data_IF_002296217110
#
_entry.id   IF_002296217110
#
_cell.length_a   1.000
_cell.length_b   1.000
_cell.length_c   1.000
_cell.angle_alpha   90.00
_cell.angle_beta   90.00
_cell.angle_gamma   90.00
#
_symmetry.space_group_name_H-M   'P 1'
#
loop_
_entity.id
_entity.type
_entity.pdbx_description
1 polymer ?
#
# COMPACT_ATOMS: atom_id res chain seq x y z
N UNK A 1 3.53 1.27 -17.54
CA UNK A 1 2.40 1.10 -16.60
C UNK A 1 1.98 0.05 -15.42
N UNK A 2 2.35 0.47 -14.32
CA UNK A 2 1.77 -0.63 -13.41
C UNK A 2 0.10 -1.33 -13.49
N UNK A 3 0.28 -2.50 -12.62
CA UNK A 3 -0.64 -3.82 -12.87
C UNK A 3 -1.54 -3.06 -11.67
N UNK A 4 -0.84 -2.29 -10.55
CA UNK A 4 -2.28 -1.93 -9.86
C UNK A 4 -2.99 -0.27 -9.83
N UNK A 5 -2.15 0.25 -11.00
CA UNK A 5 -2.89 1.56 -11.38
C UNK A 5 -3.90 1.64 -12.54
N UNK A 6 -4.07 0.67 -13.49
CA UNK A 6 -5.18 0.75 -14.37
C UNK A 6 -6.61 -0.34 -13.07
N UNK A 7 -6.29 -0.53 -12.31
CA UNK A 7 -7.37 -1.55 -11.22
C UNK A 7 -7.95 -0.74 -9.87
N UNK A 8 -7.14 0.21 -9.36
CA UNK A 8 -7.15 0.90 -8.75
C UNK A 8 -7.00 2.55 -8.66
N UNK A 9 -6.69 3.13 -9.97
CA UNK A 9 -6.09 4.24 -10.37
C UNK A 9 -5.00 4.53 -9.64
N UNK A 10 -4.29 5.68 -9.89
CA UNK A 10 -2.73 5.80 -9.57
C UNK A 10 -3.38 6.39 -7.70
N UNK A 11 -2.43 5.21 -6.73
CA UNK A 11 -1.95 6.16 -5.58
C UNK A 11 -0.76 6.80 -5.23
N UNK A 12 -1.51 7.49 -4.39
CA UNK A 12 -0.12 8.60 -3.76
C UNK A 12 -0.07 7.98 -2.59
N UNK A 13 1.61 8.58 -2.16
CA UNK A 13 2.27 7.79 -1.07
C UNK A 13 1.61 7.87 0.03
N UNK A 14 0.96 8.67 0.34
CA UNK A 14 -0.16 8.88 1.83
C UNK A 14 -1.08 7.85 1.88
N UNK A 15 -1.76 7.55 0.64
CA UNK A 15 -2.68 6.07 0.15
C UNK A 15 -2.13 5.11 0.56
N UNK A 16 -0.61 4.55 0.39
CA UNK A 16 0.11 3.40 0.50
C UNK A 16 0.53 3.55 1.76
N UNK A 17 0.80 4.44 2.07
CA UNK A 17 0.83 4.52 3.83
C UNK A 17 -0.36 3.75 4.54
N UNK A 18 -1.37 4.46 4.22
CA UNK A 18 -2.39 4.28 5.02
C UNK A 18 -3.07 2.94 4.73
N UNK A 19 -3.06 2.12 3.38
CA UNK A 19 -3.63 1.06 3.37
C UNK A 19 -2.40 -0.10 4.06
N UNK A 20 -0.91 0.70 4.39
CA UNK A 20 0.02 -0.20 5.20
C UNK A 20 -0.61 -0.34 6.39
N UNK A 21 -0.96 0.85 7.07
CA UNK A 21 -1.06 1.20 8.48
C UNK A 21 -2.49 0.50 8.87
N UNK A 22 -3.98 0.27 7.85
CA UNK A 22 -4.69 -0.63 8.19
C UNK A 22 -4.56 -1.79 7.93
N UNK A 23 -3.65 -2.47 7.54
CA UNK A 23 -3.39 -3.61 7.54
C UNK A 23 -2.95 -4.42 8.67
N UNK A 24 -4.05 -4.36 9.68
CA UNK A 24 -3.48 -4.68 11.17
C UNK A 24 -3.39 -6.44 11.51
N UNK A 25 -3.40 -7.09 10.24
CA UNK A 25 -3.50 -8.60 10.24
C UNK A 25 -4.40 -9.35 9.40
N UNK A 26 -4.45 -10.70 9.11
CA UNK A 26 -5.21 -12.25 8.33
C UNK A 26 -6.83 -10.97 8.43
N UNK A 27 -7.36 -11.11 7.09
CA UNK A 27 -8.76 -10.77 6.84
C UNK A 27 -9.67 -11.09 7.98
N UNK A 28 -9.28 -11.94 8.71
CA UNK A 28 -10.62 -12.53 9.43
C UNK A 28 -9.92 -11.96 11.13
N UNK A 29 -9.18 -11.61 11.45
CA UNK A 29 -8.74 -11.06 12.57
C UNK A 29 -8.92 -9.64 13.04
N UNK A 30 -8.70 -9.46 11.46
CA UNK A 30 -8.28 -7.53 11.29
C UNK A 30 -9.60 -6.72 11.56
N UNK A 31 -9.27 -5.76 12.68
CA UNK A 31 -10.54 -4.64 12.87
C UNK A 31 -10.24 -3.48 12.71
N UNK A 32 -9.09 -3.64 11.89
CA UNK A 32 -8.61 -1.96 11.39
C UNK A 32 -8.61 -0.89 12.88
N UNK A 33 -8.53 0.17 12.46
CA UNK A 33 -8.12 1.87 13.25
C UNK A 33 -9.70 2.70 13.53
N UNK A 34 -9.50 2.52 14.80
CA UNK A 34 -10.41 3.87 15.68
C UNK A 34 -9.95 5.40 15.21
N UNK A 35 -11.24 5.85 14.28
CA UNK A 35 -10.78 7.42 13.97
C UNK A 35 -9.70 7.90 15.09
N UNK A 36 -10.22 7.97 16.33
CA UNK A 36 -9.52 8.87 17.60
C UNK A 36 -8.23 8.36 17.20
N UNK A 37 -7.92 7.25 16.72
CA UNK A 37 -6.13 6.79 16.65
C UNK A 37 -5.41 7.88 15.76
N UNK A 38 -6.59 8.52 14.84
CA UNK A 38 -6.04 8.93 13.60
C UNK A 38 -6.14 10.37 13.57
N UNK A 39 -5.03 10.81 12.81
CA UNK A 39 -4.50 12.48 13.23
C UNK A 39 -5.80 13.26 11.87
N UNK A 40 -6.25 14.51 11.78
CA UNK A 40 -6.85 14.54 10.63
C UNK A 40 -6.34 14.27 9.46
N UNK A 41 -5.50 14.49 9.39
CA UNK A 41 -5.06 14.46 8.14
C UNK A 41 -4.86 13.16 7.24
N UNK A 42 -4.75 11.83 8.55
CA UNK A 42 -4.95 10.29 8.18
C UNK A 42 -6.12 9.63 7.56
N UNK A 43 -7.53 10.86 8.91
CA UNK A 43 -8.96 10.27 8.03
C UNK A 43 -8.95 10.64 6.65
N UNK A 44 -8.56 12.00 6.50
CA UNK A 44 -9.01 12.94 5.03
C UNK A 44 -7.98 12.13 3.91
N UNK A 45 -6.83 11.09 4.34
CA UNK A 45 -6.79 9.96 3.53
C UNK A 45 -7.66 8.67 3.12
N UNK A 46 -8.01 8.21 4.54
CA UNK A 46 -9.09 7.37 4.74
C UNK A 46 -10.40 7.62 3.95
N UNK A 47 -10.71 8.78 3.92
CA UNK A 47 -11.93 9.16 3.40
C UNK A 47 -11.90 9.23 1.71
N UNK A 48 -10.30 9.46 1.45
CA UNK A 48 -10.61 9.47 -0.19
C UNK A 48 -10.11 7.94 -0.88
N UNK A 49 -9.17 7.21 0.27
CA UNK A 49 -9.46 5.16 0.21
C UNK A 49 -11.25 5.11 0.29
N UNK A 50 -12.23 5.52 0.90
CA UNK A 50 -13.67 4.89 1.39
C UNK A 50 -14.22 4.91 -0.41
N UNK A 51 -13.88 6.43 -0.77
CA UNK A 51 -14.25 7.04 -2.34
C UNK A 51 -13.64 5.86 -3.66
N UNK A 52 -12.97 5.12 -3.12
CA UNK A 52 -11.86 4.51 -4.15
C UNK A 52 -12.50 2.75 -3.94
N UNK A 53 -13.36 2.38 -2.75
CA UNK A 53 -13.52 1.09 -2.34
C UNK A 53 -12.54 0.11 -1.81
N UNK A 54 -11.57 0.86 -1.49
CA UNK A 54 -10.03 0.33 -0.44
C UNK A 54 -10.43 0.25 0.68
N UNK A 55 -11.18 1.09 1.41
CA UNK A 55 -11.42 1.10 2.83
C UNK A 55 -12.60 1.50 2.77
N UNK A 56 -13.00 1.07 4.09
CA UNK A 56 -14.73 0.94 4.50
C UNK A 56 -15.21 1.59 5.60
N UNK A 57 -15.62 2.43 6.14
CA UNK A 57 -16.21 2.99 7.38
C UNK A 57 -16.92 2.31 7.78
N UNK A 58 -17.34 1.99 9.36
CA UNK A 58 -17.85 0.91 9.93
C UNK A 58 -18.38 1.90 11.52
N UNK A 59 -19.26 1.99 12.37
CA UNK A 59 -19.65 2.67 13.58
C UNK A 59 -19.75 1.25 14.33
N UNK A 60 -18.86 1.64 14.94
CA UNK A 60 -19.09 0.26 15.97
C UNK A 60 -19.96 0.43 17.65
N UNK A 61 -19.19 0.00 18.67
CA UNK A 61 -19.89 0.03 19.81
C UNK A 61 -19.33 1.26 20.41
N UNK A 62 -20.57 2.03 20.87
CA UNK A 62 -20.74 2.94 21.54
C UNK A 62 -20.45 4.36 20.78
N UNK A 63 -20.92 4.17 19.65
CA UNK A 63 -20.73 5.21 18.28
C UNK A 63 -19.16 5.16 17.80
N UNK A 64 -18.05 4.72 18.00
CA UNK A 64 -16.95 4.44 17.70
C UNK A 64 -16.79 4.73 16.10
N UNK A 65 -16.19 5.43 15.43
CA UNK A 65 -15.95 5.28 14.23
C UNK A 65 -14.66 4.60 13.90
N UNK A 66 -14.62 3.37 13.10
CA UNK A 66 -13.57 2.74 12.21
C UNK A 66 -13.51 2.51 11.08
N UNK A 67 -12.10 2.84 10.51
CA UNK A 67 -11.54 2.25 9.35
C UNK A 67 -11.17 0.76 8.99
N UNK A 68 -11.14 0.47 8.42
CA UNK A 68 -10.88 -1.17 7.91
C UNK A 68 -10.60 -0.91 6.13
N UNK A 69 -9.76 -1.96 5.70
CA UNK A 69 -9.54 -2.52 4.49
C UNK A 69 -10.45 -3.23 3.76
N UNK A 70 -11.02 -2.94 3.29
CA UNK A 70 -12.03 -4.36 2.13
C UNK A 70 -11.32 -4.89 1.25
N UNK A 71 -11.65 -6.14 0.79
CA UNK A 71 -11.14 -6.87 0.02
C UNK A 71 -10.33 -6.61 -0.84
N UNK A 72 -11.21 -5.07 -1.62
CA UNK A 72 -9.92 -5.12 -2.94
C UNK A 72 -8.98 -4.03 -2.38
N UNK A 73 -9.31 -3.25 -1.56
CA UNK A 73 -7.85 -2.70 -0.25
C UNK A 73 -6.72 -3.61 -0.01
N UNK A 74 -6.95 -5.18 0.42
CA UNK A 74 -5.66 -5.64 1.09
C UNK A 74 -5.11 -6.42 -0.59
N UNK A 75 -6.39 -6.43 -1.29
CA UNK A 75 -5.27 -7.08 -2.93
C UNK A 75 -4.63 -5.99 -3.41
N UNK A 76 -4.92 -4.55 -3.36
CA UNK A 76 -4.23 -3.36 -4.20
C UNK A 76 -3.02 -3.36 -3.07
N UNK A 77 -3.09 -3.39 -1.62
CA UNK A 77 -2.26 -4.02 -0.78
C UNK A 77 -0.59 -4.66 -1.26
N UNK A 78 -1.54 -5.98 -1.59
CA UNK A 78 -0.12 -6.84 -1.92
C UNK A 78 0.20 -7.11 -3.12
N UNK A 79 -0.91 -6.03 -4.15
CA UNK A 79 0.25 -5.41 -5.72
C UNK A 79 1.19 -4.71 -5.51
N UNK A 80 0.89 -4.01 -4.79
CA UNK A 80 1.82 -2.84 -4.54
C UNK A 80 3.15 -3.22 -4.10
N UNK A 81 3.19 -4.30 -2.77
CA UNK A 81 4.12 -5.03 -2.26
C UNK A 81 4.86 -6.01 -3.52
N UNK A 82 4.34 -7.04 -4.35
CA UNK A 82 4.66 -6.97 -5.44
C UNK A 82 5.78 -6.35 -6.31
N UNK A 83 4.90 -5.17 -6.90
CA UNK A 83 5.54 -4.30 -7.66
C UNK A 83 7.12 -4.06 -7.09
N UNK A 84 6.91 -3.39 -5.74
CA UNK A 84 8.30 -2.73 -4.86
C UNK A 84 9.44 -3.83 -5.22
N UNK A 85 8.72 -5.18 -4.41
CA UNK A 85 10.01 -6.48 -4.80
C UNK A 85 10.25 -6.79 -6.44
N UNK A 86 9.55 -6.66 -7.39
CA UNK A 86 9.66 -6.73 -9.06
C UNK A 86 11.05 -5.44 -9.24
N UNK A 87 10.80 -4.36 -8.81
CA UNK A 87 11.53 -2.67 -8.79
C UNK A 87 12.81 -3.14 -8.16
N UNK A 88 12.78 -3.85 -6.95
CA UNK A 88 14.11 -4.20 -6.37
C UNK A 88 15.13 -4.49 -6.77
N UNK A 89 14.74 -6.04 -7.65
CA UNK A 89 15.09 -7.12 -7.74
C UNK A 89 15.61 -7.04 -9.57
N UNK A 90 14.99 -6.03 -9.75
CA UNK A 90 15.12 -5.36 -11.50
C UNK A 90 16.33 -4.54 -11.28
N UNK A 91 16.70 -3.44 -10.27
CA UNK A 91 17.69 -2.24 -10.42
C UNK A 91 18.87 -3.23 -9.14
N UNK A 92 19.12 -4.00 -8.84
CA UNK A 92 19.95 -4.98 -8.44
C UNK A 92 20.60 -5.83 -9.59
N UNK A 93 19.82 -6.41 -10.37
CA UNK A 93 20.17 -6.84 -11.90
C UNK A 93 20.95 -5.70 -12.74
N UNK A 94 20.37 -4.63 -12.61
CA UNK A 94 20.98 -3.76 -13.36
C UNK A 94 22.57 -3.62 -12.60
N UNK A 95 22.33 -3.37 -11.44
CA UNK A 95 24.02 -2.89 -11.16
C UNK A 95 25.07 -4.28 -11.09
N UNK A 96 24.56 -5.73 -11.36
CA UNK A 96 25.40 -6.83 -11.45
C UNK A 96 25.60 -6.66 -12.68
N UNK A 97 24.86 -6.33 -13.77
CA UNK A 97 25.11 -6.33 -14.95
C UNK A 97 26.59 -5.52 -15.61
N UNK A 98 26.27 -4.18 -14.45
CA UNK A 98 27.31 -3.22 -14.93
C UNK A 98 28.75 -3.35 -14.41
N UNK A 99 28.47 -4.16 -13.01
CA UNK A 99 29.99 -4.64 -12.54
C UNK A 99 30.67 -5.64 -13.06
N UNK A 100 29.59 -6.33 -14.08
CA UNK A 100 30.56 -7.28 -14.94
C UNK A 100 31.21 -6.24 -16.42
N UNK A 101 30.73 -5.71 -16.78
CA UNK A 101 31.26 -4.40 -18.11
C UNK A 101 32.09 -4.16 -17.61
N UNK A 102 33.28 -3.45 -16.59
CA UNK A 102 33.86 -2.83 -15.90
C UNK A 102 34.95 -2.95 -15.87
N UNK A 103 35.80 -4.78 -15.36
CA UNK A 103 37.05 -5.16 -15.55
C UNK A 103 37.38 -6.02 -17.01
N UNK A 104 37.83 -4.81 -17.54
CA UNK A 104 38.54 -5.43 -18.84
C UNK A 104 38.87 -4.09 -20.03
N UNK A 105 39.99 -3.12 -19.38
CA UNK A 105 40.93 -2.66 -19.73
C UNK A 105 41.37 -1.34 -19.34
N UNK A 106 43.01 -2.31 -18.71
CA UNK A 106 43.81 -1.35 -18.80
C UNK A 106 45.33 -2.39 -17.92
N UNK A 107 45.83 -3.07 -18.66
CA UNK A 107 47.25 -3.43 -18.39
C UNK A 107 48.06 -4.61 -19.76
#
# INVERSE_FOLDING_TARGET
>A
MRNSEWRFGALTKPQRVMLELLNDGSAEDAVGLEAEELTAHQIAVCERLVGKDLVRFDIGWRYSCWFRLTPAGREALRLLRSEDRRGAARASRSQSVRARTGTGGEA
#
